data_IF_535628312376
#
_entry.id   IF_535628312376
#
_cell.length_a   1.000
_cell.length_b   1.000
_cell.length_c   1.000
_cell.angle_alpha   90.00
_cell.angle_beta   90.00
_cell.angle_gamma   90.00
#
_symmetry.space_group_name_H-M   'P 1'
#
loop_
_entity.id
_entity.type
_entity.pdbx_description
1 polymer ?
#
# COMPACT_ATOMS: atom_id res chain seq x y z
N UNK A 1 25.45 17.98 -31.78
CA UNK A 1 24.23 18.22 -31.16
C UNK A 1 23.45 17.05 -31.89
N UNK A 2 23.60 16.28 -32.68
CA UNK A 2 22.84 15.28 -33.37
C UNK A 2 23.00 13.95 -32.64
N UNK A 3 23.58 13.82 -31.73
CA UNK A 3 23.74 12.66 -30.41
C UNK A 3 23.03 12.77 -29.59
N UNK A 4 22.67 13.75 -28.94
CA UNK A 4 21.98 14.01 -27.55
C UNK A 4 20.31 13.74 -28.16
N UNK A 5 20.04 14.11 -28.80
CA UNK A 5 18.18 14.08 -29.40
C UNK A 5 18.22 12.28 -29.81
N UNK A 6 19.08 11.70 -30.43
CA UNK A 6 18.98 10.07 -30.74
C UNK A 6 19.05 9.49 -29.56
N UNK A 7 19.95 9.75 -28.42
CA UNK A 7 19.72 9.02 -27.04
C UNK A 7 18.52 9.36 -26.36
N UNK A 8 18.32 10.30 -26.20
CA UNK A 8 17.19 10.06 -25.89
C UNK A 8 15.43 9.94 -26.34
N UNK A 9 15.48 10.03 -27.65
CA UNK A 9 14.63 9.13 -28.28
C UNK A 9 14.88 7.96 -28.16
N UNK A 10 16.03 7.39 -27.93
CA UNK A 10 15.90 5.76 -28.12
C UNK A 10 15.04 5.72 -26.44
N UNK A 11 16.18 6.09 -25.64
CA UNK A 11 15.54 6.11 -24.15
C UNK A 11 13.81 6.17 -23.63
N UNK A 12 13.37 7.25 -24.13
CA UNK A 12 12.06 7.32 -24.56
C UNK A 12 11.00 6.06 -24.97
N UNK A 13 11.32 5.73 -26.86
CA UNK A 13 11.35 4.03 -27.06
C UNK A 13 10.89 3.19 -26.16
N UNK A 14 12.32 2.46 -25.96
CA UNK A 14 12.87 1.68 -24.34
C UNK A 14 12.08 2.06 -23.19
N UNK A 15 11.24 2.95 -22.59
CA UNK A 15 10.56 3.01 -21.63
C UNK A 15 9.01 3.26 -22.06
N UNK A 16 8.93 3.63 -23.22
CA UNK A 16 7.03 3.52 -23.86
C UNK A 16 7.11 1.92 -24.44
N UNK A 17 8.71 1.24 -24.66
CA UNK A 17 7.82 -0.23 -24.64
C UNK A 17 7.37 -1.10 -23.32
N UNK A 18 8.94 -0.56 -22.53
CA UNK A 18 8.92 -1.36 -21.03
C UNK A 18 7.42 -1.03 -20.41
N UNK A 19 6.98 0.39 -20.53
CA UNK A 19 5.38 0.34 -20.04
C UNK A 19 4.57 -0.17 -20.79
N UNK A 20 4.16 -0.71 -22.06
CA UNK A 20 3.29 -1.63 -22.84
C UNK A 20 3.30 -2.86 -22.26
N UNK A 21 4.86 -3.09 -22.11
CA UNK A 21 4.77 -4.68 -21.44
C UNK A 21 4.20 -5.11 -20.03
N UNK A 22 4.35 -4.06 -19.81
CA UNK A 22 3.52 -3.84 -18.12
C UNK A 22 2.50 -3.82 -18.41
N UNK A 23 1.81 -2.88 -18.59
CA UNK A 23 0.51 -2.95 -18.90
C UNK A 23 -0.20 -3.84 -19.53
N UNK A 24 0.16 -4.71 -20.43
CA UNK A 24 -0.02 -6.19 -21.40
C UNK A 24 0.00 -7.23 -20.69
N UNK A 25 1.14 -7.54 -19.51
CA UNK A 25 1.00 -8.15 -18.36
C UNK A 25 -0.34 -8.06 -17.57
N UNK A 26 -0.35 -6.84 -17.03
CA UNK A 26 -1.28 -6.42 -16.05
C UNK A 26 -2.69 -6.69 -16.51
N UNK A 27 -2.97 -6.37 -18.33
CA UNK A 27 -4.40 -6.99 -18.93
C UNK A 27 -4.03 -8.24 -18.63
N UNK A 28 -3.54 -8.83 -19.11
CA UNK A 28 -3.11 -10.82 -19.19
C UNK A 28 -3.86 -10.84 -17.60
N UNK A 29 -3.18 -10.97 -17.02
CA UNK A 29 -3.30 -11.27 -15.20
C UNK A 29 -4.75 -10.66 -15.02
N UNK A 30 -5.73 -9.93 -15.25
CA UNK A 30 -6.73 -9.59 -14.98
C UNK A 30 -7.84 -9.95 -15.86
N UNK A 31 -7.41 -10.68 -17.43
CA UNK A 31 -8.24 -11.49 -18.18
C UNK A 31 -7.91 -13.19 -17.25
N UNK A 32 -7.46 -13.19 -17.07
CA UNK A 32 -7.08 -14.59 -16.70
C UNK A 32 -8.05 -14.74 -15.22
N UNK A 33 -7.56 -13.72 -14.07
CA UNK A 33 -8.13 -13.72 -12.97
C UNK A 33 -9.96 -13.67 -13.11
N UNK A 34 -10.11 -12.91 -14.11
CA UNK A 34 -12.19 -12.54 -14.69
C UNK A 34 -11.95 -13.74 -15.13
N UNK A 35 -11.85 -14.51 -15.68
CA UNK A 35 -11.96 -15.94 -16.73
C UNK A 35 -12.14 -16.83 -15.37
N UNK A 36 -11.38 -17.05 -14.79
CA UNK A 36 -11.20 -18.13 -13.65
C UNK A 36 -12.39 -17.29 -12.41
N UNK A 37 -12.51 -16.04 -12.28
CA UNK A 37 -13.51 -15.75 -11.29
C UNK A 37 -14.85 -16.36 -11.93
N UNK A 38 -15.09 -16.16 -13.14
CA UNK A 38 -16.30 -16.54 -13.66
C UNK A 38 -16.57 -18.03 -13.85
N UNK A 39 -15.70 -18.51 -14.12
CA UNK A 39 -15.57 -19.82 -14.12
C UNK A 39 -16.19 -20.71 -12.43
N UNK A 40 -14.97 -20.23 -11.60
CA UNK A 40 -15.63 -20.56 -9.92
C UNK A 40 -17.03 -19.68 -9.63
N UNK A 41 -17.32 -18.67 -10.18
CA UNK A 41 -19.06 -17.92 -10.12
C UNK A 41 -20.27 -18.56 -10.62
N UNK A 42 -19.72 -19.47 -11.20
CA UNK A 42 -20.60 -20.22 -12.42
C UNK A 42 -21.94 -20.74 -12.00
N UNK A 43 -21.17 -21.75 -10.96
CA UNK A 43 -21.99 -22.58 -9.67
C UNK A 43 -22.37 -21.84 -8.94
N UNK A 44 -22.44 -20.43 -8.40
CA UNK A 44 -22.54 -19.88 -7.42
C UNK A 44 -24.34 -19.55 -7.40
N UNK A 45 -24.61 -20.05 -6.39
CA UNK A 45 -25.65 -19.20 -6.02
C UNK A 45 -26.19 -18.11 -5.13
N UNK A 46 -26.45 -17.26 -5.89
CA UNK A 46 -26.40 -15.98 -5.20
C UNK A 46 -27.19 -15.83 -3.60
N UNK A 47 -28.26 -16.75 -3.83
CA UNK A 47 -29.28 -16.62 -2.48
C UNK A 47 -28.89 -16.94 -1.22
N UNK A 48 -27.64 -18.02 -1.48
CA UNK A 48 -26.99 -18.43 -0.45
C UNK A 48 -25.54 -18.16 0.24
N UNK A 49 -25.05 -16.85 -0.87
CA UNK A 49 -24.15 -16.13 -0.23
C UNK A 49 -24.96 -15.01 0.39
N UNK A 50 -26.26 -14.48 0.16
CA UNK A 50 -27.07 -13.08 0.68
C UNK A 50 -26.95 -13.98 2.12
N UNK A 51 -27.39 -15.20 2.26
CA UNK A 51 -28.15 -16.30 3.47
C UNK A 51 -27.17 -16.07 4.65
N UNK A 52 -25.43 -16.58 3.73
CA UNK A 52 -23.76 -16.07 4.49
C UNK A 52 -23.72 -14.99 4.98
N UNK A 53 -23.81 -14.01 4.19
CA UNK A 53 -23.91 -13.12 4.75
C UNK A 53 -24.28 -12.40 6.10
N UNK A 54 -25.88 -12.14 5.81
CA UNK A 54 -27.14 -12.24 6.91
C UNK A 54 -26.47 -13.47 7.96
N UNK A 55 -25.91 -14.64 7.87
CA UNK A 55 -25.99 -15.29 8.95
C UNK A 55 -24.33 -15.26 10.10
N UNK A 56 -24.01 -13.76 9.36
CA UNK A 56 -22.05 -13.25 9.89
C UNK A 56 -22.45 -13.11 11.44
N UNK A 57 -21.64 -13.77 12.59
CA UNK A 57 -21.99 -13.32 13.38
C UNK A 57 -21.23 -11.20 13.54
N UNK A 58 -22.24 -10.44 14.53
CA UNK A 58 -21.70 -8.87 14.76
C UNK A 58 -20.44 -9.00 15.52
N UNK A 59 -20.20 -9.93 16.01
CA UNK A 59 -19.21 -10.14 17.24
C UNK A 59 -17.74 -10.58 16.04
N UNK A 60 -17.74 -11.40 15.03
CA UNK A 60 -16.70 -11.51 13.75
C UNK A 60 -16.51 -10.13 13.13
N UNK A 61 -17.55 -9.56 12.70
CA UNK A 61 -17.67 -8.74 11.83
C UNK A 61 -16.71 -7.21 13.18
N UNK A 62 -17.27 -7.31 14.01
CA UNK A 62 -16.41 -6.24 15.06
C UNK A 62 -14.85 -6.44 15.20
N UNK A 63 -14.68 -7.61 15.11
CA UNK A 63 -13.17 -8.21 15.66
C UNK A 63 -12.84 -7.80 14.62
N UNK A 64 -13.03 -8.48 13.25
CA UNK A 64 -12.50 -7.91 11.89
C UNK A 64 -12.08 -6.44 11.87
N UNK A 65 -13.01 -5.72 11.93
CA UNK A 65 -13.21 -3.88 12.12
C UNK A 65 -11.87 -3.66 12.82
N UNK A 66 -11.80 -4.31 14.40
CA UNK A 66 -10.51 -3.96 15.26
C UNK A 66 -9.29 -3.84 14.74
N UNK A 67 -8.92 -5.33 13.82
CA UNK A 67 -8.05 -5.83 13.06
C UNK A 67 -7.60 -4.66 12.26
N UNK A 68 -8.90 -4.55 10.96
CA UNK A 68 -9.08 -3.67 10.39
C UNK A 68 -8.12 -2.48 10.61
N UNK A 69 -8.59 -1.86 11.64
CA UNK A 69 -8.33 -0.68 12.17
C UNK A 69 -6.65 -0.50 12.36
N UNK A 70 -6.23 -1.60 13.38
CA UNK A 70 -5.23 -1.89 13.99
C UNK A 70 -3.90 -1.59 12.31
N UNK A 71 -4.11 -2.48 11.53
CA UNK A 71 -3.52 -2.85 10.18
C UNK A 71 -3.53 -1.21 9.73
N UNK A 72 -4.52 -0.09 9.40
CA UNK A 72 -4.25 1.09 8.63
C UNK A 72 -3.87 1.69 10.30
N UNK A 73 -3.84 1.59 11.18
CA UNK A 73 -2.69 2.09 12.20
C UNK A 73 -1.06 2.13 12.33
N UNK A 74 -0.84 0.69 11.70
CA UNK A 74 0.18 0.25 11.36
C UNK A 74 0.66 1.05 10.06
N UNK A 75 -0.19 0.82 8.76
CA UNK A 75 0.24 2.02 7.92
C UNK A 75 0.54 3.18 7.83
N UNK A 76 0.11 3.78 9.08
CA UNK A 76 0.53 5.38 9.05
C UNK A 76 2.16 5.42 9.74
N UNK A 77 2.79 4.56 10.26
CA UNK A 77 3.89 3.96 10.69
C UNK A 77 4.57 4.26 9.49
N UNK A 78 4.32 3.52 7.95
CA UNK A 78 5.30 3.73 7.26
C UNK A 78 5.91 4.96 6.73
N UNK A 79 4.98 5.77 6.72
CA UNK A 79 5.54 7.00 6.58
C UNK A 79 6.32 7.99 7.40
N UNK A 80 5.78 7.95 8.61
CA UNK A 80 6.40 8.26 9.62
C UNK A 80 7.86 7.97 10.04
N UNK A 81 7.89 6.07 9.39
CA UNK A 81 9.24 5.54 9.62
C UNK A 81 9.95 6.38 8.34
N UNK A 82 9.43 6.27 7.43
CA UNK A 82 10.20 6.79 6.07
C UNK A 82 10.61 8.31 6.53
N UNK A 83 9.90 9.49 7.05
CA UNK A 83 9.99 10.97 7.31
C UNK A 83 11.14 10.76 8.21
N UNK A 84 11.39 9.79 9.23
CA UNK A 84 12.65 9.72 10.00
C UNK A 84 13.92 9.72 9.73
N UNK A 85 13.85 8.45 8.78
CA UNK A 85 14.79 7.54 7.99
C UNK A 85 15.72 8.68 7.07
N UNK A 86 15.18 9.89 6.37
CA UNK A 86 15.14 10.70 5.90
C UNK A 86 15.52 12.00 6.60
N UNK A 87 15.51 12.09 7.50
CA UNK A 87 16.29 13.31 8.60
C UNK A 87 14.57 14.52 8.20
N UNK A 88 13.71 14.18 7.90
CA UNK A 88 12.26 15.51 8.19
C UNK A 88 11.98 15.05 9.45
N UNK A 89 12.57 15.60 10.35
CA UNK A 89 11.65 15.44 11.80
C UNK A 89 11.35 16.33 11.96
N UNK A 90 10.81 17.55 11.38
CA UNK A 90 10.09 18.57 11.63
C UNK A 90 8.80 18.48 11.15
N UNK A 91 8.66 17.27 10.39
CA UNK A 91 7.13 16.97 10.26
C UNK A 91 6.39 16.12 11.49
N UNK A 92 5.06 16.68 12.03
CA UNK A 92 4.71 16.00 12.91
C UNK A 92 3.85 14.60 12.94
N UNK A 93 3.49 13.42 13.49
CA UNK A 93 3.24 11.89 13.29
C UNK A 93 1.73 12.21 12.95
N UNK A 94 0.92 13.20 13.25
CA UNK A 94 -0.46 13.36 12.41
C UNK A 94 -0.07 13.64 11.23
N UNK A 95 0.61 14.34 10.73
CA UNK A 95 0.65 14.45 9.16
C UNK A 95 1.36 13.48 8.42
N UNK A 96 2.18 12.94 9.10
CA UNK A 96 2.83 11.52 8.46
C UNK A 96 1.86 10.76 8.39
N UNK A 97 0.49 10.22 9.79
CA UNK A 97 -0.48 9.51 9.71
C UNK A 97 -1.10 9.70 8.83
N UNK A 98 -1.86 11.10 8.43
CA UNK A 98 -3.17 11.71 7.76
C UNK A 98 -2.46 11.34 6.07
N UNK A 99 -1.06 11.31 6.28
CA UNK A 99 -0.64 11.57 4.50
C UNK A 99 -0.75 10.10 4.51
N UNK A 100 -0.19 8.96 5.28
CA UNK A 100 0.52 7.63 5.14
C UNK A 100 -1.49 7.32 4.99
N UNK A 101 -2.23 6.83 5.70
CA UNK A 101 -3.58 6.64 5.81
C UNK A 101 -3.83 6.70 4.37
N UNK A 102 -3.87 8.27 4.08
CA UNK A 102 -4.80 8.33 2.57
C UNK A 102 -4.51 8.50 1.10
N UNK A 103 -3.22 7.81 1.72
CA UNK A 103 -1.75 8.14 0.35
C UNK A 103 -2.16 6.35 0.40
N UNK A 104 -2.31 5.50 0.95
CA UNK A 104 -2.43 4.05 0.84
C UNK A 104 -3.81 3.44 0.54
N UNK A 105 -4.38 3.86 1.31
CA UNK A 105 -5.50 3.50 1.16
C UNK A 105 -6.52 4.06 -0.61
N UNK A 106 -5.98 5.01 -1.33
CA UNK A 106 -6.62 5.69 -2.01
C UNK A 106 -5.77 5.15 -3.16
N UNK A 107 -4.41 4.86 -2.95
CA UNK A 107 -3.60 4.19 -4.08
C UNK A 107 -3.96 2.75 -4.23
N UNK A 108 -4.27 1.98 -2.96
CA UNK A 108 -4.44 0.58 -3.38
C UNK A 108 -5.96 0.76 -4.11
N UNK A 109 -7.43 1.79 -3.93
CA UNK A 109 -8.43 1.30 -4.26
C UNK A 109 -8.16 1.84 -5.79
N UNK A 110 -7.33 2.80 -6.07
CA UNK A 110 -7.49 3.42 -7.11
C UNK A 110 -6.44 2.53 -8.36
N UNK A 111 -5.90 1.68 -7.99
CA UNK A 111 -4.30 1.38 -8.70
C UNK A 111 -3.38 2.33 -8.51
N UNK A 112 -2.02 1.58 -9.76
CA UNK A 112 -1.01 2.63 -9.94
C UNK A 112 -0.77 3.28 -8.66
N UNK A 113 -0.57 2.54 -7.68
CA UNK A 113 -0.29 2.86 -6.40
C UNK A 113 0.45 4.15 -5.93
N UNK A 114 2.01 3.63 -7.09
CA UNK A 114 3.50 4.35 -6.97
C UNK A 114 2.82 6.06 -7.08
N UNK A 115 2.21 6.17 -8.18
CA UNK A 115 1.47 7.13 -8.44
C UNK A 115 0.65 8.09 -8.13
N UNK A 116 -0.49 7.12 -7.34
CA UNK A 116 -1.68 7.96 -7.00
C UNK A 116 -1.11 8.41 -5.25
N UNK A 117 -0.22 7.33 -4.76
CA UNK A 117 0.06 7.59 -3.34
C UNK A 117 1.02 8.45 -3.57
N UNK A 118 2.08 8.67 -4.26
CA UNK A 118 2.87 9.48 -4.77
C UNK A 118 2.49 11.02 -5.17
N UNK A 119 1.34 10.74 -5.55
CA UNK A 119 1.05 12.47 -5.51
C UNK A 119 0.19 12.93 -4.65
N UNK A 120 -0.70 12.68 -3.75
CA UNK A 120 -1.52 12.51 -2.37
C UNK A 120 0.03 12.93 -1.44
N UNK A 121 0.87 11.90 -1.21
CA UNK A 121 2.33 12.44 -0.99
C UNK A 121 2.93 14.10 -1.03
N UNK A 122 2.75 14.28 -2.53
CA UNK A 122 3.61 15.48 -3.01
C UNK A 122 2.37 16.69 -2.84
N UNK A 123 1.16 16.02 -2.97
CA UNK A 123 0.15 17.58 -2.07
C UNK A 123 0.32 18.42 -0.85
N UNK A 124 0.35 16.80 -0.08
CA UNK A 124 0.72 16.93 1.79
C UNK A 124 1.95 17.99 1.95
N UNK A 125 2.94 17.02 1.51
CA UNK A 125 3.87 17.78 1.98
C UNK A 125 4.90 18.65 1.65
N UNK A 126 4.67 18.85 0.00
CA UNK A 126 5.34 19.87 0.05
C UNK A 126 4.82 21.46 0.89
N UNK A 127 3.56 21.09 1.57
CA UNK A 127 3.62 22.24 2.06
C UNK A 127 4.41 22.29 3.48
N UNK A 128 5.08 21.30 3.73
CA UNK A 128 6.39 21.07 4.72
C UNK A 128 7.76 21.22 4.47
N UNK A 129 7.62 21.92 2.98
CA UNK A 129 8.80 22.01 2.54
C UNK A 129 9.84 20.85 1.64
N UNK A 130 9.44 19.44 1.78
CA UNK A 130 10.04 18.41 1.03
C UNK A 130 9.32 18.69 -0.16
N UNK A 131 10.51 18.23 -1.03
CA UNK A 131 11.12 17.98 -2.43
C UNK A 131 10.41 16.97 -3.05
N UNK A 132 10.62 16.60 -4.27
CA UNK A 132 9.83 15.35 -5.43
C UNK A 132 10.83 14.76 -4.78
N UNK A 133 12.65 15.01 -4.93
CA UNK A 133 12.92 13.92 -4.62
C UNK A 133 13.09 13.33 -2.87
N UNK A 134 12.70 13.92 -1.90
CA UNK A 134 12.18 13.42 -0.61
C UNK A 134 10.79 12.46 -0.78
N UNK A 135 9.98 12.73 -1.80
CA UNK A 135 8.71 11.61 -2.16
C UNK A 135 9.10 10.64 -2.27
N UNK A 136 10.16 10.53 -3.14
CA UNK A 136 11.16 9.37 -4.30
C UNK A 136 12.03 9.07 -2.86
N UNK A 137 12.09 9.60 -2.07
CA UNK A 137 12.71 8.69 -1.05
C UNK A 137 11.85 8.20 0.03
N UNK A 138 10.61 8.80 0.09
CA UNK A 138 9.66 8.30 1.39
C UNK A 138 9.10 6.88 0.63
N UNK A 139 8.48 6.98 -0.84
CA UNK A 139 7.74 5.74 -1.60
C UNK A 139 9.04 4.90 -1.69
N UNK A 140 10.25 4.98 -1.33
CA UNK A 140 11.36 4.03 -1.61
C UNK A 140 10.98 2.91 -0.24
N UNK A 141 11.50 3.87 0.94
CA UNK A 141 11.44 3.44 2.15
C UNK A 141 10.54 2.23 2.60
N UNK A 142 8.93 2.99 2.40
CA UNK A 142 7.90 2.86 2.19
C UNK A 142 7.72 1.04 1.50
N UNK A 143 8.31 1.35 0.57
CA UNK A 143 8.03 0.24 -0.19
C UNK A 143 9.19 -1.21 0.12
N UNK A 144 10.23 -0.25 0.48
CA UNK A 144 11.56 -1.80 1.27
C UNK A 144 10.64 -1.79 2.53
N UNK A 145 9.66 -1.59 3.44
CA UNK A 145 9.15 -1.79 4.76
C UNK A 145 8.17 -2.69 4.00
N UNK A 146 7.54 -2.46 2.93
CA UNK A 146 6.25 -3.35 3.01
C UNK A 146 7.01 -4.69 2.42
N UNK A 147 8.22 -4.81 1.12
CA UNK A 147 8.49 -6.27 0.84
C UNK A 147 9.36 -6.65 1.71
N UNK A 148 10.05 -6.09 2.88
CA UNK A 148 10.34 -6.47 4.22
C UNK A 148 9.74 -7.46 4.93
N UNK A 149 8.33 -6.68 5.42
CA UNK A 149 7.22 -7.76 6.08
C UNK A 149 7.09 -8.50 5.23
N UNK A 150 6.61 -8.53 3.97
CA UNK A 150 6.09 -9.41 3.04
C UNK A 150 7.17 -10.62 3.19
N UNK A 151 8.46 -10.30 2.77
CA UNK A 151 9.26 -11.61 3.03
C UNK A 151 9.68 -12.11 4.22
N UNK A 152 9.63 -11.67 5.20
CA UNK A 152 9.44 -12.06 6.62
C UNK A 152 8.04 -12.96 6.61
N UNK A 153 7.41 -12.41 6.40
CA UNK A 153 6.20 -13.18 6.69
C UNK A 153 6.03 -14.59 5.79
N UNK A 154 6.19 -14.38 4.44
CA UNK A 154 5.90 -15.57 3.73
C UNK A 154 7.06 -16.16 3.78
N UNK A 155 8.39 -16.15 4.10
CA UNK A 155 9.51 -16.47 4.35
C UNK A 155 8.99 -17.69 5.31
N UNK A 156 8.49 -17.35 7.38
CA UNK A 156 8.52 -18.32 8.09
C UNK A 156 7.09 -18.85 7.71
N UNK A 157 6.12 -18.30 6.78
CA UNK A 157 4.76 -19.23 6.48
C UNK A 157 5.36 -20.36 5.84
N UNK A 158 5.87 -19.74 4.55
CA UNK A 158 6.62 -21.20 3.39
C UNK A 158 7.47 -22.17 4.39
N UNK A 159 7.85 -21.77 5.17
CA UNK A 159 8.85 -22.40 5.29
C UNK A 159 8.56 -23.76 6.84
N UNK A 160 7.18 -23.08 7.64
CA UNK A 160 6.24 -23.52 8.43
C UNK A 160 5.29 -24.99 7.61
N UNK A 161 4.66 -24.09 6.68
CA UNK A 161 3.52 -24.41 5.76
C UNK A 161 3.62 -24.44 4.44
N UNK A 162 4.39 -24.89 3.76
CA UNK A 162 4.54 -24.73 2.06
C UNK A 162 3.45 -25.28 1.58
N UNK A 163 2.59 -26.11 2.16
CA UNK A 163 1.72 -26.69 1.31
C UNK A 163 0.30 -25.13 0.95
N UNK A 164 0.22 -24.85 2.09
CA UNK A 164 -0.38 -23.04 2.16
C UNK A 164 -0.17 -22.81 0.42
N UNK A 165 1.46 -22.40 0.29
CA UNK A 165 1.69 -21.57 -1.07
C UNK A 165 1.27 -22.61 -1.89
N UNK A 166 1.52 -23.92 -2.00
CA UNK A 166 1.31 -24.75 -3.34
C UNK A 166 0.28 -24.51 -3.64
N UNK A 167 -0.81 -24.59 -2.63
CA UNK A 167 -2.40 -24.26 -2.60
C UNK A 167 -3.04 -23.67 -4.27
N UNK A 168 -1.92 -22.20 -4.40
CA UNK A 168 -2.38 -20.87 -4.86
C UNK A 168 -1.32 -20.57 -6.20
N UNK A 169 0.64 -21.03 -6.23
CA UNK A 169 0.94 -20.68 -7.13
C UNK A 169 1.15 -22.02 -7.63
N UNK A 170 0.35 -23.50 -7.09
CA UNK A 170 1.13 -24.80 -7.76
C UNK A 170 2.36 -25.30 -8.27
N UNK A 171 3.25 -24.54 -7.11
CA UNK A 171 4.70 -25.17 -7.09
C UNK A 171 4.83 -26.11 -6.05
N UNK A 172 5.72 -27.41 -5.85
CA UNK A 172 5.93 -27.79 -5.06
C UNK A 172 6.21 -27.69 -3.68
N UNK A 173 5.85 -28.42 -2.74
CA UNK A 173 5.93 -27.68 -1.29
C UNK A 173 7.43 -27.74 -1.01
N UNK A 174 8.12 -28.39 -1.44
CA UNK A 174 9.85 -28.46 -0.95
C UNK A 174 10.28 -27.49 -2.10
N UNK A 175 9.71 -27.09 -2.98
CA UNK A 175 10.22 -25.70 -3.49
C UNK A 175 9.82 -24.65 -2.88
N UNK A 176 8.47 -24.53 -2.33
CA UNK A 176 8.37 -23.45 -1.50
C UNK A 176 8.76 -23.37 -0.34
N UNK A 177 9.14 -24.39 0.34
CA UNK A 177 9.92 -24.62 1.48
C UNK A 177 11.22 -24.13 1.34
N UNK A 178 12.25 -24.30 0.07
CA UNK A 178 13.17 -23.08 -0.57
C UNK A 178 13.13 -21.88 -0.82
N UNK A 179 12.03 -21.47 -1.43
CA UNK A 179 12.15 -20.03 -1.57
C UNK A 179 11.52 -19.54 0.08
N UNK A 180 10.93 -19.73 0.96
CA UNK A 180 11.19 -18.85 2.06
C UNK A 180 12.19 -18.80 2.80
N UNK A 181 12.46 -20.23 3.25
CA UNK A 181 14.33 -20.29 3.97
C UNK A 181 15.09 -19.28 3.28
N UNK A 182 15.09 -19.11 1.68
CA UNK A 182 15.86 -18.20 0.69
C UNK A 182 15.50 -16.75 0.93
N UNK A 183 14.35 -16.83 1.51
CA UNK A 183 13.68 -15.06 1.74
C UNK A 183 14.39 -14.68 3.32
N UNK A 184 14.55 -15.56 3.90
CA UNK A 184 14.92 -15.36 5.28
C UNK A 184 16.28 -15.50 5.44
N UNK A 185 16.86 -16.01 4.96
CA UNK A 185 18.22 -15.84 4.94
C UNK A 185 18.67 -14.24 3.89
N UNK A 186 18.31 -14.18 2.99
CA UNK A 186 18.59 -13.09 2.36
C UNK A 186 18.09 -12.06 3.52
N UNK A 187 17.28 -11.78 4.04
CA UNK A 187 16.85 -10.65 5.43
C UNK A 187 18.23 -11.02 6.30
N UNK A 188 18.49 -11.98 6.63
CA UNK A 188 19.27 -12.65 7.69
C UNK A 188 20.94 -11.56 7.34
N UNK A 189 21.11 -11.82 5.96
CA UNK A 189 22.18 -11.34 5.06
C UNK A 189 22.15 -9.95 4.85
N UNK A 190 21.12 -8.96 4.65
CA UNK A 190 21.13 -7.64 4.63
C UNK A 190 21.16 -7.19 6.21
N UNK A 191 20.88 -7.77 6.73
CA UNK A 191 20.70 -6.96 8.19
C UNK A 191 22.34 -7.43 9.01
N UNK A 192 23.06 -8.46 8.63
CA UNK A 192 24.49 -8.25 8.52
C UNK A 192 25.22 -7.49 7.92
N UNK A 193 24.74 -7.36 6.78
CA UNK A 193 25.49 -6.33 5.76
C UNK A 193 25.40 -4.67 6.10
N UNK A 194 24.28 -4.40 6.89
CA UNK A 194 24.03 -3.20 7.47
C UNK A 194 24.81 -2.91 9.00
N UNK A 195 25.02 -3.80 9.57
CA UNK A 195 25.84 -3.49 10.65
C UNK A 195 27.45 -3.07 10.66
N UNK A 196 28.25 -3.00 9.84
CA UNK A 196 29.18 -2.87 10.16
C UNK A 196 29.35 -0.87 9.79
N UNK A 197 28.34 -0.48 9.15
CA UNK A 197 28.50 1.17 8.99
C UNK A 197 27.61 1.36 8.39
N UNK A 198 26.57 2.55 8.06
CA UNK A 198 25.67 3.04 7.58
C UNK A 198 25.89 3.46 6.35
N UNK A 199 24.88 2.04 5.70
CA UNK A 199 24.88 2.33 4.04
C UNK A 199 24.17 3.62 3.62
N UNK A 200 24.48 4.28 2.31
CA UNK A 200 24.19 4.99 1.14
C UNK A 200 23.94 4.31 0.09
N UNK A 201 22.69 4.76 -0.45
CA UNK A 201 22.83 3.92 -2.46
C UNK A 201 22.16 5.16 -2.55
N UNK A 202 22.63 5.45 -4.03
CA UNK A 202 22.22 6.43 -4.84
C UNK A 202 23.63 6.98 -5.25
N UNK A 203 23.28 8.33 -5.91
CA UNK A 203 24.32 8.89 -6.25
C UNK A 203 23.91 10.37 -6.23
N UNK A 204 24.63 11.30 -6.24
CA UNK A 204 24.64 13.03 -6.67
C UNK A 204 23.32 13.22 -5.12
N UNK A 205 22.40 13.55 -6.00
CA UNK A 205 21.24 14.37 -5.42
C UNK A 205 20.65 13.44 -4.90
N UNK A 206 20.39 12.44 -5.43
CA UNK A 206 19.79 10.94 -4.59
C UNK A 206 20.30 10.03 -4.18
N UNK A 207 20.69 10.22 -3.03
CA UNK A 207 20.97 9.77 -1.61
C UNK A 207 19.99 9.33 -0.52
N UNK A 208 20.76 8.21 -0.11
CA UNK A 208 19.39 7.42 0.54
C UNK A 208 20.18 6.51 1.50
N UNK A 209 20.41 7.01 2.58
CA UNK A 209 21.19 6.32 3.83
C UNK A 209 20.06 5.53 4.36
N UNK A 210 20.58 4.11 4.34
CA UNK A 210 19.51 2.92 4.80
C UNK A 210 19.24 3.25 6.18
N UNK A 211 18.10 2.51 6.66
CA UNK A 211 17.67 2.32 7.72
C UNK A 211 18.96 1.78 8.78
N UNK A 212 19.46 1.41 10.32
CA UNK A 212 20.01 0.91 11.00
C UNK A 212 19.67 -0.63 10.89
N UNK A 213 20.61 -1.51 11.43
CA UNK A 213 19.75 -2.88 11.85
C UNK A 213 18.50 -3.16 12.38
N UNK A 214 18.72 -2.31 14.00
CA UNK A 214 17.81 -2.19 14.39
C UNK A 214 15.99 -1.57 13.86
N UNK A 215 16.54 -0.31 13.20
CA UNK A 215 15.45 0.53 12.36
C UNK A 215 14.73 -0.86 11.32
N UNK A 216 15.68 -1.52 10.56
CA UNK A 216 14.94 -2.41 9.25
C UNK A 216 14.65 -3.60 10.75
N UNK A 217 14.54 -3.98 11.63
CA UNK A 217 14.13 -5.08 12.23
C UNK A 217 12.82 -4.11 12.81
N UNK A 218 12.63 -2.54 13.10
CA UNK A 218 11.00 -2.19 13.27
C UNK A 218 10.86 -2.36 11.90
N UNK A 219 11.16 -1.63 11.15
CA UNK A 219 10.24 -2.06 9.50
C UNK A 219 9.60 -3.30 9.28
N UNK A 220 10.19 -4.72 9.72
CA UNK A 220 10.18 -6.06 9.70
C UNK A 220 8.54 -5.97 10.48
N UNK A 221 9.17 -5.37 11.94
CA UNK A 221 7.72 -5.12 12.83
C UNK A 221 6.34 -4.95 12.42
N UNK A 222 6.56 -3.60 11.55
CA UNK A 222 5.71 -2.89 11.02
C UNK A 222 4.75 -3.62 10.11
N UNK A 223 5.58 -4.48 9.26
CA UNK A 223 4.70 -5.06 7.93
C UNK A 223 4.76 -6.31 8.32
N UNK A 224 4.89 -7.31 9.65
CA UNK A 224 4.47 -7.90 10.17
C UNK A 224 2.62 -7.77 10.83
N UNK A 225 2.67 -6.64 11.61
CA UNK A 225 1.81 -5.71 12.20
C UNK A 225 0.60 -6.15 11.27
N UNK A 226 0.93 -5.03 10.01
CA UNK A 226 0.00 -4.62 8.99
C UNK A 226 -0.64 -6.20 8.43
N UNK A 227 0.29 -6.71 7.62
CA UNK A 227 0.00 -8.21 7.52
C UNK A 227 -0.95 -9.26 7.73
N UNK A 228 -0.53 -9.58 9.25
CA UNK A 228 -0.85 -10.50 10.30
C UNK A 228 -2.21 -9.98 10.95
N UNK A 229 -2.28 -8.26 11.04
CA UNK A 229 -3.78 -7.76 11.32
C UNK A 229 -4.82 -7.93 10.17
N UNK A 230 -4.27 -7.71 8.94
CA UNK A 230 -5.26 -8.00 7.80
C UNK A 230 -5.81 -9.61 7.89
N UNK A 231 -4.72 -10.15 7.83
CA UNK A 231 -4.83 -12.03 8.04
C UNK A 231 -5.58 -12.34 9.28
N UNK A 232 -6.11 -11.35 10.37
CA UNK A 232 -6.37 -12.07 11.45
C UNK A 232 -7.68 -11.84 11.32
N UNK A 233 -8.04 -10.46 10.79
CA UNK A 233 -9.31 -9.71 10.38
C UNK A 233 -9.95 -10.69 9.28
N UNK A 234 -9.28 -11.28 8.34
CA UNK A 234 -9.78 -12.66 7.03
C UNK A 234 -10.33 -13.42 8.59
N UNK A 235 -9.11 -14.37 9.08
CA UNK A 235 -9.55 -15.37 10.01
C UNK A 235 -10.76 -15.18 10.65
N UNK A 236 -10.75 -13.98 10.76
CA UNK A 236 -11.93 -13.70 12.17
C UNK A 236 -13.54 -13.77 11.21
N UNK A 237 -13.66 -13.66 9.94
CA UNK A 237 -14.38 -13.41 9.07
C UNK A 237 -14.84 -14.88 8.71
N UNK A 238 -13.61 -16.01 8.48
CA UNK A 238 -14.14 -17.39 7.81
C UNK A 238 -14.95 -18.28 8.68
N UNK A 239 -15.65 -19.25 7.83
CA UNK A 239 -16.52 -19.98 8.07
C UNK A 239 -15.81 -20.85 9.81
N UNK A 240 -16.77 -21.14 10.63
CA UNK A 240 -15.80 -21.76 11.51
C UNK A 240 -16.01 -23.52 11.38
N UNK A 241 -16.28 -23.88 10.06
CA UNK A 241 -15.65 -25.24 9.83
C UNK A 241 -15.56 -25.16 8.33
N UNK A 242 -14.77 -25.88 7.76
CA UNK A 242 -13.77 -26.76 8.38
C UNK A 242 -12.65 -25.70 8.97
N UNK A 243 -12.13 -26.46 9.92
CA UNK A 243 -11.25 -25.56 10.87
C UNK A 243 -9.89 -25.11 9.92
N UNK A 244 -9.84 -23.88 10.15
CA UNK A 244 -7.89 -23.81 9.16
C UNK A 244 -6.76 -23.75 10.17
N UNK A 245 -5.59 -23.72 10.24
CA UNK A 245 -4.67 -23.10 10.73
C UNK A 245 -4.23 -21.73 10.50
N UNK A 246 -4.28 -20.84 11.40
CA UNK A 246 -3.45 -19.42 11.13
C UNK A 246 -2.60 -19.31 10.48
N UNK A 247 -1.52 -20.38 10.61
CA UNK A 247 -0.13 -20.05 9.66
C UNK A 247 -0.60 -20.10 8.16
N UNK A 248 -1.73 -20.96 7.42
CA UNK A 248 -1.72 -21.73 6.47
C UNK A 248 -2.99 -20.52 5.75
N UNK A 249 -3.78 -19.86 6.49
CA UNK A 249 -4.37 -18.77 6.25
C UNK A 249 -3.91 -17.74 5.74
N UNK A 250 -2.68 -17.44 6.96
CA UNK A 250 -1.83 -16.35 6.65
C UNK A 250 -0.70 -16.12 5.35
N UNK A 251 -0.53 -17.86 4.56
CA UNK A 251 0.78 -17.79 3.61
C UNK A 251 -0.33 -17.34 2.37
N UNK A 252 -1.68 -17.86 2.63
CA UNK A 252 -2.85 -17.88 1.27
C UNK A 252 -2.98 -16.48 1.66
N UNK A 253 -3.53 -15.90 2.33
CA UNK A 253 -4.05 -14.46 2.03
C UNK A 253 -3.03 -13.43 1.59
N UNK A 254 -1.82 -13.49 2.10
CA UNK A 254 -0.30 -12.92 1.95
C UNK A 254 0.11 -13.02 0.47
N UNK A 255 0.20 -13.83 0.23
CA UNK A 255 -0.02 -14.72 -1.31
C UNK A 255 -1.33 -14.03 -2.38
N UNK A 256 -2.62 -13.91 -1.93
CA UNK A 256 -3.55 -12.86 -2.65
C UNK A 256 -3.29 -11.80 -2.50
N UNK A 257 -2.23 -11.09 -1.49
CA UNK A 257 -2.34 -9.98 -1.67
C UNK A 257 -1.24 -9.11 -2.64
N UNK A 258 -0.24 -10.01 -2.31
CA UNK A 258 0.57 -10.04 -3.86
C UNK A 258 0.74 -9.71 -5.11
N UNK A 259 -0.29 -10.92 -5.57
CA UNK A 259 -0.56 -10.95 -6.28
C UNK A 259 -1.86 -9.96 -7.04
N UNK A 260 -2.31 -9.42 -6.36
CA UNK A 260 -3.63 -8.33 -6.04
C UNK A 260 -2.60 -7.47 -7.00
N UNK A 261 -1.66 -7.13 -5.88
CA UNK A 261 -0.42 -6.14 -5.86
C UNK A 261 -0.12 -6.15 -7.33
N UNK A 262 0.63 -6.99 -7.65
CA UNK A 262 1.11 -7.59 -9.19
C UNK A 262 0.19 -7.24 -10.66
N UNK A 263 -1.33 -7.79 -10.03
CA UNK A 263 -2.18 -7.37 -11.02
C UNK A 263 -2.29 -6.31 -10.75
N UNK A 264 -1.52 -4.88 -10.69
CA UNK A 264 -2.15 -3.48 -10.68
C UNK A 264 -3.92 -3.02 -10.78
N UNK A 265 -4.56 -4.05 -10.48
CA UNK A 265 -5.98 -3.74 -11.10
C UNK A 265 -6.38 -2.75 -9.58
N UNK A 266 -7.18 -1.63 -9.92
CA UNK A 266 -8.13 -1.19 -8.69
C UNK A 266 -8.72 -1.97 -8.22
N UNK A 267 -8.07 -1.71 -6.42
CA UNK A 267 -8.67 -2.33 -5.14
C UNK A 267 -8.10 -4.16 -5.33
N UNK A 268 -7.09 -4.53 -6.35
CA UNK A 268 -7.09 -5.77 -6.72
C UNK A 268 -7.84 -7.05 -6.67
N UNK A 269 -9.20 -6.28 -7.37
CA UNK A 269 -10.95 -6.65 -8.20
C UNK A 269 -10.57 -8.20 -8.73
N UNK A 270 -11.23 -9.46 -7.78
CA UNK A 270 -11.19 -10.51 -9.04
C UNK A 270 -9.86 -11.17 -8.58
N UNK A 271 -8.71 -11.13 -7.94
CA UNK A 271 -7.52 -11.15 -8.09
C UNK A 271 -7.20 -11.79 -6.43
N UNK A 272 -7.41 -11.03 -5.64
CA UNK A 272 -7.61 -12.02 -4.43
C UNK A 272 -8.32 -12.69 -4.50
N UNK A 273 -9.99 -12.62 -4.88
CA UNK A 273 -10.77 -13.39 -4.69
C UNK A 273 -10.60 -15.17 -5.12
N UNK A 274 -10.07 -14.94 -6.57
CA UNK A 274 -9.74 -16.17 -7.03
C UNK A 274 -8.66 -16.82 -6.21
N UNK A 275 -7.53 -16.13 -6.05
CA UNK A 275 -6.51 -16.47 -5.33
C UNK A 275 -6.94 -17.11 -3.78
N UNK A 276 -7.85 -16.56 -2.98
CA UNK A 276 -8.03 -17.35 -1.68
C UNK A 276 -9.43 -18.13 -1.81
N UNK A 277 -10.14 -18.40 -3.10
CA UNK A 277 -10.99 -19.72 -3.57
C UNK A 277 -10.00 -20.58 -3.85
N UNK A 278 -9.09 -20.63 -5.07
CA UNK A 278 -8.32 -21.63 -5.03
C UNK A 278 -7.74 -22.48 -4.08
N UNK A 279 -6.60 -21.18 -3.03
CA UNK A 279 -6.12 -21.03 -1.97
C UNK A 279 -6.61 -22.00 -0.60
N UNK A 280 -8.02 -22.18 -0.54
CA UNK A 280 -8.83 -22.40 0.60
C UNK A 280 -9.79 -23.86 0.13
N UNK A 281 -9.37 -24.51 -0.98
CA UNK A 281 -10.92 -25.26 -1.54
C UNK A 281 -11.48 -25.90 -0.70
N UNK A 282 -11.01 -26.22 0.89
CA UNK A 282 -11.54 -27.09 1.97
C UNK A 282 -13.10 -26.24 2.01
N UNK A 283 -13.20 -25.00 2.02
CA UNK A 283 -14.67 -23.91 2.16
C UNK A 283 -15.76 -24.08 1.18
N UNK A 284 -16.74 -24.14 1.50
CA UNK A 284 -17.73 -23.93 0.62
C UNK A 284 -17.84 -22.19 -0.03
N UNK A 285 -17.98 -22.53 -1.33
CA UNK A 285 -17.51 -21.23 -2.20
C UNK A 285 -18.05 -20.08 -2.07
N UNK A 286 -19.77 -20.15 -1.02
CA UNK A 286 -20.48 -19.26 -1.13
C UNK A 286 -20.09 -18.65 -0.09
N UNK A 287 -20.09 -19.63 1.53
CA UNK A 287 -19.48 -18.99 2.07
C UNK A 287 -18.19 -17.83 2.30
N UNK A 288 -17.32 -18.52 1.79
CA UNK A 288 -15.61 -17.91 1.51
C UNK A 288 -15.88 -16.61 0.43
N UNK A 289 -17.03 -16.42 -0.04
CA UNK A 289 -17.25 -15.24 -0.80
C UNK A 289 -17.98 -14.04 -0.18
N UNK A 290 -19.09 -14.93 0.72
CA UNK A 290 -19.71 -13.39 1.67
C UNK A 290 -18.81 -12.97 2.57
N UNK A 291 -17.84 -14.28 3.25
CA UNK A 291 -16.56 -13.39 4.18
C UNK A 291 -15.52 -12.58 3.27
N UNK A 292 -15.12 -13.18 2.10
CA UNK A 292 -14.41 -12.13 1.42
C UNK A 292 -14.85 -10.79 0.96
N UNK A 293 -16.59 -10.69 0.82
CA UNK A 293 -17.17 -9.55 0.74
C UNK A 293 -17.05 -8.44 1.49
N UNK A 294 -17.64 -9.08 2.78
CA UNK A 294 -17.18 -8.44 3.71
C UNK A 294 -16.31 -7.56 4.23
N UNK A 295 -15.43 -8.61 3.95
CA UNK A 295 -13.40 -7.98 4.00
C UNK A 295 -13.18 -6.95 3.22
N UNK A 296 -14.08 -7.30 2.05
CA UNK A 296 -13.50 -5.78 1.21
C UNK A 296 -14.47 -4.73 1.05
N UNK A 297 -15.23 -4.53 1.59
CA UNK A 297 -16.44 -3.83 2.68
C UNK A 297 -15.61 -3.20 3.42
N UNK A 298 -14.96 -3.60 4.55
CA UNK A 298 -14.66 -3.04 5.51
C UNK A 298 -12.99 -2.72 5.40
N UNK A 299 -11.64 -3.46 4.57
CA UNK A 299 -10.49 -3.11 4.40
C UNK A 299 -10.46 -2.40 3.00
N UNK A 300 -11.73 -1.99 2.21
CA UNK A 300 -11.28 -1.08 1.26
C UNK A 300 -12.35 0.13 0.88
N UNK A 301 -13.66 -0.34 1.21
CA UNK A 301 -14.58 0.76 0.71
C UNK A 301 -14.49 1.42 1.73
N UNK A 302 -14.95 0.95 3.48
CA UNK A 302 -14.55 1.88 4.50
C UNK A 302 -13.69 2.79 4.39
N UNK A 303 -12.42 2.35 4.67
CA UNK A 303 -11.27 3.26 4.53
C UNK A 303 -11.50 3.95 3.59
N UNK A 304 -11.84 4.04 2.41
CA UNK A 304 -11.50 4.44 1.13
C UNK A 304 -12.46 6.13 1.38
N UNK A 305 -13.74 5.72 1.93
CA UNK A 305 -14.88 6.60 2.34
C UNK A 305 -14.55 7.92 3.20
N UNK A 306 -13.97 7.17 4.65
CA UNK A 306 -12.92 8.16 5.36
C UNK A 306 -12.17 8.63 5.01
N UNK A 307 -11.34 8.47 4.01
CA UNK A 307 -10.16 8.99 3.50
C UNK A 307 -10.49 10.33 2.61
N UNK A 308 -11.21 10.07 1.79
CA UNK A 308 -12.40 10.60 0.58
C UNK A 308 -12.63 11.68 2.13
N UNK A 309 -13.55 11.95 2.85
CA UNK A 309 -14.22 12.94 3.44
C UNK A 309 -13.09 13.31 3.93
N UNK A 310 -11.89 13.07 5.06
CA UNK A 310 -10.77 13.72 5.82
C UNK A 310 -9.74 14.68 4.29
N UNK A 311 -9.67 14.24 3.14
CA UNK A 311 -9.21 14.69 2.08
C UNK A 311 -9.96 16.33 1.73
N UNK A 312 -11.33 15.66 1.54
CA UNK A 312 -12.58 17.12 1.13
C UNK A 312 -12.41 18.11 2.36
N UNK A 313 -12.92 17.62 4.08
CA UNK A 313 -12.31 18.34 4.82
C UNK A 313 -11.62 19.51 4.78
N UNK A 314 -10.16 18.67 4.36
CA UNK A 314 -9.05 19.46 4.25
C UNK A 314 -8.82 20.79 3.53
N UNK A 315 -8.96 20.08 2.19
CA UNK A 315 -9.21 21.06 0.93
C UNK A 315 -10.13 22.48 1.39
N UNK A 316 -11.58 22.08 1.98
CA UNK A 316 -12.31 22.90 2.10
C UNK A 316 -12.03 23.92 3.38
N UNK A 317 -11.29 23.35 4.05
CA UNK A 317 -10.72 24.17 4.84
C UNK A 317 -9.27 25.16 4.61
N UNK A 318 -8.53 24.41 3.39
CA UNK A 318 -7.40 25.48 2.76
C UNK A 318 -8.19 26.61 2.24
N UNK A 319 -9.38 26.25 1.58
CA UNK A 319 -10.02 27.26 1.00
C UNK A 319 -10.99 28.58 1.50
N UNK A 320 -11.58 27.78 2.59
CA UNK A 320 -11.89 28.88 3.30
C UNK A 320 -11.02 29.79 4.19
N UNK A 321 -10.25 29.02 4.33
CA UNK A 321 -8.21 30.29 5.06
C UNK A 321 -7.62 30.96 4.13
N UNK A 322 -7.62 30.42 2.47
CA UNK A 322 -7.26 31.74 1.68
C UNK A 322 -8.09 32.73 1.16
N UNK A 323 -9.79 32.80 1.35
CA UNK A 323 -10.25 33.36 1.47
C UNK A 323 -10.78 34.74 2.50
N UNK A 324 -10.05 34.15 3.94
CA UNK A 324 -10.51 35.10 5.02
C UNK A 324 -9.00 35.55 5.41
N UNK A 325 -7.86 35.73 4.05
CA UNK A 325 -6.79 36.55 4.14
C UNK A 325 -7.26 37.59 3.41
N UNK A 326 -7.37 38.76 4.08
CA UNK A 326 -8.00 40.19 3.24
C UNK A 326 -6.56 41.09 2.84
N UNK A 327 -6.71 41.21 1.37
CA UNK A 327 -5.43 42.23 0.80
C UNK A 327 -4.85 42.95 1.59
N UNK A 328 -4.26 42.67 2.56
CA UNK A 328 -3.01 43.98 3.60
C UNK A 328 -1.94 44.25 2.44
N UNK A 329 -1.90 43.41 1.19
CA UNK A 329 -1.05 43.88 0.12
C UNK A 329 -1.08 45.26 -0.83
N UNK A 330 -2.87 45.59 -0.79
CA UNK A 330 -3.52 46.42 -1.74
C UNK A 330 -3.58 47.80 -0.69
N UNK A 331 -3.34 47.38 0.29
CA UNK A 331 -3.01 49.13 1.25
C UNK A 331 -1.95 48.92 1.23
N UNK A 332 -0.80 48.24 1.27
CA UNK A 332 0.57 48.69 1.31
C UNK A 332 0.93 49.46 0.26
N UNK A 333 0.75 48.89 -1.27
CA UNK A 333 0.60 49.51 -2.02
C UNK A 333 -0.09 51.14 -2.32
N UNK A 334 -1.17 51.37 -1.93
CA UNK A 334 -1.90 52.63 -1.83
C UNK A 334 -1.11 53.53 -0.90
N UNK A 335 -0.88 53.17 0.10
CA UNK A 335 0.27 53.82 1.32
C UNK A 335 1.26 54.27 0.99
N UNK A 336 1.63 53.32 -0.41
CA UNK A 336 3.35 54.01 -0.63
C UNK A 336 2.84 55.43 -1.76
N UNK A 337 2.18 55.01 -2.46
CA UNK A 337 1.84 55.85 -3.70
C UNK A 337 1.02 57.52 -2.93
N UNK A 338 0.56 57.17 -2.23
CA UNK A 338 0.22 58.61 -1.79
C UNK A 338 1.41 59.49 -1.05
N UNK A 339 2.50 58.99 -0.46
CA UNK A 339 3.48 59.25 0.26
C UNK A 339 4.48 60.15 -0.97
N UNK A 340 4.40 59.33 -2.21
CA UNK A 340 5.53 60.06 -3.09
C UNK A 340 4.91 61.54 -3.65
N UNK A 341 3.51 62.15 -4.00
CA UNK A 341 3.01 62.97 -4.58
C UNK A 341 3.00 64.48 -3.49
N UNK A 342 3.40 64.10 -2.19
CA UNK A 342 3.17 65.41 -1.36
C UNK A 342 4.95 65.61 -1.25
N UNK A 343 6.07 65.13 -2.02
CA UNK A 343 6.74 65.95 -2.06
C UNK A 343 7.85 66.33 -3.05
N UNK A 344 6.49 67.05 -4.33
CA UNK A 344 6.86 67.45 -5.37
C UNK A 344 6.23 68.64 -5.49
N UNK A 345 5.56 69.26 -4.43
CA UNK A 345 4.96 70.71 -4.34
C UNK A 345 5.59 71.47 -2.92
N UNK A 346 6.90 71.96 -2.84
CA UNK A 346 7.26 73.20 -2.46
C UNK A 346 8.71 73.26 -3.02
#
# INVERSE_FOLDING_TARGET
MANVTSVISRAIRERVSWNRIGIAISILIVIIAVAILVQLLRDIEVDKVLAALRAKSIRDVLVAGIFVAIGYVALTFYDFFALRTIGRNEVPYRIAAFTGFTSYTIGHNLGATVLTAGAIRLRIYSAWGLSIIDIAKIAFITGLTFWLGNAFVLGVGMAYAPEAASAVNQLSPRINRGIGVCGLVIIVAYLLWLMPRPRTIGRSSWQIVLPSPRSTLVQIGIGVLDLGAGAIAMYALLPAYPSIDFITLLVVFVTAILFGFASHTPGSLGVIEVAMLVGLPQFPKEELLASLLIFRFMYFIVPLSFAAVLLGLRELWLIARSTTKPDDCNARQLGKRGRSDGRRAL
#
